data_IF_902119777570
#
_entry.id   IF_902119777570
#
_cell.length_a   1.000
_cell.length_b   1.000
_cell.length_c   1.000
_cell.angle_alpha   90.00
_cell.angle_beta   90.00
_cell.angle_gamma   90.00
#
_symmetry.space_group_name_H-M   'P 1'
#
loop_
_entity.id
_entity.type
_entity.pdbx_description
1 polymer ?
#
# COMPACT_ATOMS: atom_id res chain seq x y z
N UNK A 1 -14.73 19.77 6.70
CA UNK A 1 -14.80 18.50 5.65
C UNK A 1 -14.47 18.42 4.94
N UNK A 2 -13.70 18.88 4.12
CA UNK A 2 -13.88 18.88 2.50
C UNK A 2 -14.58 17.46 2.04
N UNK A 3 -15.83 17.53 1.46
CA UNK A 3 -16.15 15.91 0.79
C UNK A 3 -15.79 15.88 -0.38
N UNK A 4 -14.73 14.92 -0.55
CA UNK A 4 -14.89 14.57 -2.17
C UNK A 4 -16.02 14.10 -2.60
N UNK A 5 -16.37 14.97 -3.22
CA UNK A 5 -17.86 14.76 -4.24
C UNK A 5 -17.33 13.47 -5.48
N UNK A 6 -16.86 12.66 -4.80
CA UNK A 6 -16.27 11.26 -5.13
C UNK A 6 -17.34 10.76 -5.71
N UNK A 7 -16.25 9.72 -7.26
CA UNK A 7 -16.90 8.45 -7.68
C UNK A 7 -17.42 7.74 -6.52
N UNK A 8 -18.38 7.02 -6.82
CA UNK A 8 -18.91 5.89 -6.01
C UNK A 8 -17.59 5.02 -5.70
N UNK A 9 -17.17 4.63 -4.40
CA UNK A 9 -16.29 4.29 -3.82
C UNK A 9 -17.05 2.60 -3.69
N UNK A 10 -16.60 2.06 -5.01
CA UNK A 10 -16.54 0.50 -5.16
C UNK A 10 -16.73 -0.03 -4.38
N UNK A 11 -17.93 -0.80 -4.17
CA UNK A 11 -18.20 -2.06 -3.25
C UNK A 11 -16.91 -2.86 -3.28
N UNK A 12 -16.65 -3.49 -1.80
CA UNK A 12 -15.43 -4.19 -2.20
C UNK A 12 -15.56 -5.77 -2.70
N UNK A 13 -14.80 -6.35 -3.44
CA UNK A 13 -14.92 -7.48 -4.78
C UNK A 13 -13.91 -8.55 -4.30
N UNK A 14 -14.40 -9.54 -4.74
CA UNK A 14 -13.22 -11.03 -4.38
C UNK A 14 -12.49 -10.43 -5.30
N UNK A 15 -10.81 -11.15 -4.79
CA UNK A 15 -9.56 -11.01 -5.94
C UNK A 15 -9.87 -12.70 -6.38
N UNK A 16 -9.83 -12.07 -7.47
CA UNK A 16 -8.59 -13.53 -8.27
C UNK A 16 -7.25 -12.85 -9.07
N UNK A 17 -6.89 -13.77 -9.45
CA UNK A 17 -5.34 -12.83 -9.80
C UNK A 17 -5.50 -12.69 -11.04
N UNK A 18 -6.65 -12.87 -11.83
CA UNK A 18 -6.32 -12.98 -13.59
C UNK A 18 -6.99 -11.36 -13.57
N UNK A 19 -7.73 -11.05 -12.60
CA UNK A 19 -8.10 -9.65 -11.85
C UNK A 19 -7.56 -8.55 -11.96
N UNK A 20 -6.70 -9.05 -10.92
CA UNK A 20 -6.06 -7.87 -9.83
C UNK A 20 -4.21 -7.85 -10.65
N UNK A 21 -3.97 -9.10 -12.01
CA UNK A 21 -2.55 -8.92 -12.53
C UNK A 21 -2.73 -7.94 -13.50
N UNK A 22 -3.30 -7.21 -14.01
CA UNK A 22 -2.72 -6.32 -15.22
C UNK A 22 -2.88 -4.84 -14.72
N UNK A 23 -3.14 -4.83 -13.54
CA UNK A 23 -3.26 -3.88 -12.49
C UNK A 23 -2.31 -3.07 -11.69
N UNK A 24 -1.17 -4.46 -11.51
CA UNK A 24 0.29 -4.64 -10.23
C UNK A 24 1.51 -3.96 -11.72
N UNK A 25 2.42 -3.65 -11.63
CA UNK A 25 3.74 -3.37 -12.10
C UNK A 25 4.20 -4.82 -12.01
N UNK A 26 5.47 -4.86 -13.20
CA UNK A 26 5.69 -6.00 -13.81
C UNK A 26 6.70 -6.87 -12.88
N UNK A 27 7.49 -7.86 -13.18
CA UNK A 27 8.45 -8.63 -12.51
C UNK A 27 9.59 -7.33 -12.20
N UNK A 28 10.03 -7.76 -11.00
CA UNK A 28 11.86 -6.81 -10.43
C UNK A 28 11.07 -5.31 -10.57
N UNK A 29 9.94 -4.94 -10.72
CA UNK A 29 9.84 -3.44 -10.95
C UNK A 29 9.13 -2.57 -9.36
N UNK A 30 8.44 -3.84 -8.65
CA UNK A 30 7.93 -3.88 -7.09
C UNK A 30 9.01 -3.41 -6.79
N UNK A 31 9.12 -3.20 -5.17
CA UNK A 31 10.47 -2.82 -3.97
C UNK A 31 11.64 -3.00 -4.85
N UNK A 32 11.79 -2.33 -6.01
CA UNK A 32 13.22 -2.10 -6.70
C UNK A 32 14.15 -0.96 -6.12
N UNK A 33 13.43 0.39 -5.41
CA UNK A 33 13.94 1.26 -4.71
C UNK A 33 13.65 1.22 -3.34
N UNK A 34 14.73 1.23 -2.92
CA UNK A 34 14.78 1.13 -0.94
C UNK A 34 13.94 2.26 -0.87
N UNK A 35 13.17 2.75 0.01
CA UNK A 35 12.51 3.83 0.37
C UNK A 35 13.53 4.78 1.66
N UNK A 36 14.16 3.99 2.51
CA UNK A 36 15.28 4.99 2.98
C UNK A 36 16.39 5.47 2.83
N UNK A 37 16.45 5.00 1.26
CA UNK A 37 18.17 5.42 0.62
C UNK A 37 17.32 6.88 0.17
N UNK A 38 16.67 6.97 0.10
CA UNK A 38 16.02 8.57 -0.85
C UNK A 38 14.29 9.31 0.11
N UNK A 39 14.80 8.86 1.49
CA UNK A 39 14.49 9.73 2.36
C UNK A 39 15.18 11.07 3.09
N UNK A 40 14.76 11.62 3.44
CA UNK A 40 15.97 12.56 4.64
C UNK A 40 15.08 13.31 5.92
N UNK A 41 15.09 13.77 6.72
CA UNK A 41 15.10 14.01 7.71
C UNK A 41 14.07 13.44 8.52
N UNK A 42 12.70 13.64 8.68
CA UNK A 42 11.87 12.76 9.60
C UNK A 42 11.77 11.74 9.11
N UNK A 43 11.07 11.95 7.97
CA UNK A 43 10.52 10.73 6.92
C UNK A 43 11.34 9.66 7.13
N UNK A 44 12.70 10.03 7.21
CA UNK A 44 14.00 8.70 6.79
C UNK A 44 13.94 8.35 8.37
N UNK A 45 14.11 8.97 9.43
CA UNK A 45 13.77 8.74 10.56
C UNK A 45 12.92 7.25 11.16
N UNK A 46 11.31 7.66 10.44
CA UNK A 46 10.37 7.17 10.43
C UNK A 46 10.02 6.23 9.61
N UNK A 47 11.09 5.79 8.49
CA UNK A 47 11.28 4.75 7.96
C UNK A 47 12.32 3.33 8.23
N UNK A 48 13.17 4.32 9.10
CA UNK A 48 14.47 3.31 9.94
C UNK A 48 13.69 2.63 11.20
N UNK A 49 12.42 3.70 11.76
CA UNK A 49 12.27 3.33 12.80
C UNK A 49 10.63 3.86 13.15
N UNK A 50 10.03 2.75 13.20
CA UNK A 50 8.37 3.40 12.50
C UNK A 50 7.55 3.31 14.02
N UNK A 51 8.38 2.54 15.05
CA UNK A 51 7.45 2.99 16.51
C UNK A 51 7.42 4.42 16.64
N UNK A 52 8.33 4.97 15.91
CA UNK A 52 8.13 6.62 15.93
C UNK A 52 6.35 7.16 15.77
N UNK A 53 5.85 6.47 14.78
CA UNK A 53 4.62 6.56 14.43
C UNK A 53 3.77 5.83 15.36
N UNK A 54 3.85 4.95 16.37
CA UNK A 54 3.06 4.38 17.34
C UNK A 54 2.43 5.15 18.41
N UNK A 55 0.98 5.32 18.44
CA UNK A 55 0.77 6.13 19.50
C UNK A 55 1.09 5.13 20.95
N UNK A 56 0.11 5.01 22.10
CA UNK A 56 0.05 4.63 23.66
C UNK A 56 -1.35 3.81 23.20
N UNK A 57 -1.21 2.46 23.47
CA UNK A 57 -2.47 1.82 23.17
C UNK A 57 -3.67 2.17 23.53
N UNK A 58 -3.72 2.96 24.90
CA UNK A 58 -4.15 3.58 25.22
C UNK A 58 -5.57 4.94 24.40
N UNK A 59 -4.26 5.48 23.44
CA UNK A 59 -5.11 6.47 22.12
C UNK A 59 -5.09 5.29 20.83
N UNK A 60 -5.01 4.43 20.83
CA UNK A 60 -5.43 3.32 19.36
C UNK A 60 -7.11 3.40 19.01
N UNK A 61 -6.90 3.79 17.84
CA UNK A 61 -8.40 4.13 17.23
C UNK A 61 -9.38 2.40 17.41
N UNK A 62 -10.54 2.54 17.60
CA UNK A 62 -11.60 1.76 17.73
C UNK A 62 -11.40 0.47 16.47
N UNK A 63 -10.79 -0.51 16.16
CA UNK A 63 -10.71 -0.83 14.56
C UNK A 63 -10.61 -2.76 15.09
N UNK A 64 -11.09 -3.23 13.70
CA UNK A 64 -10.97 -5.13 14.20
C UNK A 64 -9.24 -5.49 14.29
N UNK A 65 -8.79 -6.00 15.10
CA UNK A 65 -7.42 -6.54 15.24
C UNK A 65 -7.04 -7.07 13.78
N UNK A 66 -8.12 -7.93 12.84
CA UNK A 66 -7.73 -9.15 11.89
C UNK A 66 -8.79 -8.67 11.00
N UNK A 67 -8.54 -7.91 9.41
CA UNK A 67 -9.25 -7.77 8.68
C UNK A 67 -9.31 -9.32 7.46
N UNK A 68 -10.70 -9.28 7.41
CA UNK A 68 -10.54 -10.10 6.10
C UNK A 68 -10.01 -10.24 4.50
N UNK A 69 -9.53 -11.52 4.28
CA UNK A 69 -8.92 -11.33 2.72
C UNK A 69 -10.19 -11.93 1.97
N UNK A 70 -10.44 -11.61 0.79
CA UNK A 70 -11.50 -11.58 0.06
C UNK A 70 -10.83 -12.05 -1.18
N UNK A 71 -11.28 -13.38 -1.58
CA UNK A 71 -10.97 -14.36 -2.54
C UNK A 71 -11.80 -15.23 -2.72
N UNK A 72 -12.36 -15.56 -3.76
CA UNK A 72 -13.06 -16.65 -4.42
C UNK A 72 -13.51 -17.88 -3.48
N UNK A 73 -11.82 -18.06 -3.76
CA UNK A 73 -11.51 -19.56 -3.30
C UNK A 73 -10.27 -19.98 -2.50
N UNK A 74 -9.79 -20.72 -2.01
CA UNK A 74 -8.28 -21.07 -1.36
C UNK A 74 -7.45 -21.20 -2.57
N UNK A 75 -7.65 -21.61 -3.83
CA UNK A 75 -6.75 -21.70 -5.03
C UNK A 75 -6.65 -21.23 -5.63
N UNK A 76 -7.66 -19.48 -5.22
CA UNK A 76 -7.45 -18.10 -5.85
C UNK A 76 -6.35 -17.31 -5.32
N UNK A 77 -6.43 -17.75 -3.97
CA UNK A 77 -5.60 -17.37 -3.33
C UNK A 77 -4.75 -17.61 -3.23
N UNK A 78 -4.42 -18.92 -3.24
CA UNK A 78 -3.14 -19.19 -3.18
C UNK A 78 -2.25 -18.89 -4.38
N UNK A 79 -2.97 -18.61 -5.88
CA UNK A 79 -2.37 -18.36 -6.81
C UNK A 79 -2.14 -17.00 -6.53
N UNK A 80 -2.84 -15.85 -5.90
CA UNK A 80 -2.79 -14.28 -5.89
C UNK A 80 -1.51 -14.62 -5.30
N UNK A 81 -1.41 -15.21 -3.91
CA UNK A 81 -0.49 -14.97 -3.21
C UNK A 81 1.16 -15.94 -3.91
N UNK A 82 1.15 -16.54 -4.60
CA UNK A 82 2.21 -16.40 -5.58
C UNK A 82 2.59 -15.37 -6.29
N UNK A 83 1.77 -15.30 -6.82
CA UNK A 83 2.27 -14.01 -8.11
C UNK A 83 2.47 -12.68 -6.92
N UNK A 84 1.83 -12.24 -6.41
CA UNK A 84 2.62 -11.32 -5.64
C UNK A 84 3.70 -11.34 -5.03
N UNK A 85 4.22 -12.55 -4.36
CA UNK A 85 5.37 -12.54 -4.02
C UNK A 85 6.36 -13.45 -5.23
N UNK A 86 6.20 -13.41 -6.18
CA UNK A 86 6.92 -13.77 -7.95
C UNK A 86 7.13 -11.81 -8.04
N UNK A 87 6.38 -11.04 -8.05
CA UNK A 87 6.48 -9.93 -7.89
C UNK A 87 7.24 -8.34 -7.09
N UNK A 88 7.63 -9.56 -5.90
CA UNK A 88 8.19 -8.96 -4.65
C UNK A 88 7.40 -7.70 -3.81
N UNK A 89 5.78 -8.05 -4.11
CA UNK A 89 4.74 -7.10 -3.25
C UNK A 89 4.75 -7.93 -1.50
N UNK A 90 4.64 -9.09 -2.05
CA UNK A 90 4.80 -9.34 -0.52
C UNK A 90 6.25 -10.69 -0.67
N UNK A 91 6.37 -11.02 1.02
CA UNK A 91 7.19 -11.99 0.71
C UNK A 91 6.89 -13.42 2.36
N UNK A 92 6.93 -14.08 2.05
CA UNK A 92 6.89 -15.30 2.72
C UNK A 92 8.06 -15.47 4.52
N UNK A 93 7.33 -15.64 5.55
CA UNK A 93 8.06 -15.94 6.58
C UNK A 93 7.30 -16.32 7.58
N UNK A 94 8.34 -17.24 7.95
CA UNK A 94 8.13 -18.24 8.71
C UNK A 94 7.41 -17.92 10.01
N UNK A 95 6.53 -18.60 10.13
CA UNK A 95 4.84 -18.07 11.02
C UNK A 95 5.33 -18.35 12.48
N UNK A 96 6.20 -19.20 12.94
CA UNK A 96 7.15 -18.64 14.14
C UNK A 96 7.77 -17.27 14.23
N UNK A 97 8.73 -17.03 13.20
CA UNK A 97 9.02 -15.70 13.48
C UNK A 97 8.37 -14.78 13.16
N UNK A 98 7.15 -14.66 12.27
CA UNK A 98 6.37 -13.66 11.92
C UNK A 98 5.25 -13.13 13.42
N UNK A 99 5.09 -14.55 14.30
CA UNK A 99 4.68 -14.42 15.15
C UNK A 99 5.00 -13.68 16.22
N UNK A 100 6.39 -13.98 16.60
CA UNK A 100 7.19 -12.91 16.99
C UNK A 100 7.54 -11.48 17.02
N UNK A 101 7.51 -11.21 15.42
CA UNK A 101 7.25 -9.70 15.02
C UNK A 101 6.09 -9.21 15.23
N UNK A 102 5.05 -9.87 14.70
CA UNK A 102 3.69 -9.22 14.44
C UNK A 102 3.38 -8.35 15.73
N UNK A 103 2.63 -7.06 15.46
CA UNK A 103 2.50 -5.80 16.82
C UNK A 103 0.75 -6.32 16.89
N UNK A 104 0.93 -6.51 18.37
CA UNK A 104 0.34 -6.71 18.93
C UNK A 104 -0.59 -5.85 20.42
N UNK A 105 -1.70 -6.25 20.37
CA UNK A 105 -2.66 -5.51 21.62
C UNK A 105 -2.36 -6.02 22.72
N UNK A 106 -2.65 -5.59 23.69
CA UNK A 106 -2.40 -5.95 25.29
C UNK A 106 -3.18 -6.93 25.52
N UNK A 107 -3.60 -7.68 24.71
CA UNK A 107 -4.54 -8.82 25.08
C UNK A 107 -3.53 -9.85 24.03
N UNK A 108 -2.66 -9.72 23.55
CA UNK A 108 -1.81 -10.57 22.94
C UNK A 108 -2.58 -10.97 21.42
N UNK A 109 -3.49 -10.11 20.64
CA UNK A 109 -3.88 -10.37 19.65
C UNK A 109 -3.21 -9.38 18.59
N UNK A 110 -2.75 -10.64 17.52
CA UNK A 110 -1.77 -9.60 16.50
C UNK A 110 -2.82 -9.12 15.65
N UNK A 111 -2.19 -7.67 15.13
CA UNK A 111 -2.80 -6.98 14.04
C UNK A 111 -2.55 -7.13 12.80
N UNK A 112 -3.31 -7.59 11.88
CA UNK A 112 -3.32 -8.30 10.90
C UNK A 112 -4.19 -7.59 9.61
N UNK A 113 -3.38 -7.21 8.73
CA UNK A 113 -4.43 -6.74 7.26
C UNK A 113 -4.88 -7.71 6.76
N UNK A 114 -6.09 -7.20 6.34
CA UNK A 114 -6.80 -8.11 4.56
C UNK A 114 -6.76 -7.45 3.38
N UNK A 115 -7.20 -7.98 2.37
CA UNK A 115 -7.36 -7.78 1.30
C UNK A 115 -8.23 -7.91 0.55
N UNK A 116 -8.97 -7.14 -0.62
CA UNK A 116 -9.40 -6.94 -1.36
C UNK A 116 -9.78 -6.36 -2.95
N UNK A 117 -10.48 -6.54 -3.78
CA UNK A 117 -10.82 -5.69 -4.70
C UNK A 117 -11.30 -4.86 -4.86
N UNK A 118 -10.97 -3.50 -5.69
CA UNK A 118 -12.07 -2.50 -6.33
C UNK A 118 -11.99 -2.27 -7.70
N UNK A 119 -13.01 -2.26 -8.22
CA UNK A 119 -13.06 -2.07 -9.46
C UNK A 119 -12.40 -0.80 -10.60
N UNK A 120 -11.81 -1.02 -11.63
CA UNK A 120 -10.98 -0.23 -12.41
C UNK A 120 -11.51 0.11 -13.44
N UNK A 121 -12.55 0.90 -13.52
CA UNK A 121 -13.69 1.22 -14.60
C UNK A 121 -12.91 1.91 -15.75
N UNK A 122 -11.68 2.07 -16.10
CA UNK A 122 -11.47 2.66 -17.03
C UNK A 122 -10.42 1.51 -18.21
N UNK A 123 -9.82 0.22 -17.14
CA UNK A 123 -8.94 -0.45 -17.52
C UNK A 123 -9.84 -1.44 -18.54
N UNK A 124 -9.43 -2.30 -19.66
CA UNK A 124 -10.15 -3.19 -20.56
C UNK A 124 -10.55 -4.33 -19.28
N UNK A 125 -11.59 -4.87 -19.63
CA UNK A 125 -11.85 -6.25 -18.91
C UNK A 125 -10.83 -7.63 -19.35
N UNK A 126 -10.52 -8.13 -18.58
CA UNK A 126 -9.98 -9.64 -18.72
C UNK A 126 -11.37 -10.34 -18.74
N UNK A 127 -10.60 -11.68 -20.48
CA UNK A 127 -11.63 -12.39 -20.56
C UNK A 127 -11.29 -13.98 -19.25
N UNK A 128 -12.58 -14.39 -18.64
CA UNK A 128 -12.40 -15.73 -17.97
C UNK A 128 -13.82 -16.51 -18.21
N UNK A 129 -13.09 -17.75 -19.44
CA UNK A 129 -14.05 -18.14 -19.65
C UNK A 129 -15.01 -17.70 -21.06
N UNK A 130 -14.33 -17.15 -21.82
CA UNK A 130 -15.39 -16.01 -22.52
C UNK A 130 -16.28 -15.02 -22.01
N UNK A 131 -15.96 -14.71 -21.19
CA UNK A 131 -17.12 -13.83 -20.14
C UNK A 131 -15.62 -12.80 -19.66
N UNK A 132 -16.44 -11.20 -20.12
CA UNK A 132 -15.56 -10.22 -19.59
C UNK A 132 -15.54 -10.04 -17.85
N UNK A 133 -14.71 -9.88 -17.46
CA UNK A 133 -14.28 -9.48 -15.91
C UNK A 133 -13.38 -8.61 -15.89
N UNK A 134 -14.34 -7.25 -15.12
CA UNK A 134 -13.51 -5.98 -14.64
C UNK A 134 -12.10 -6.17 -14.05
N UNK A 135 -10.79 -5.15 -14.58
CA UNK A 135 -9.60 -5.22 -13.74
C UNK A 135 -10.30 -4.63 -12.32
N UNK A 136 -9.13 -5.42 -11.14
CA UNK A 136 -9.69 -5.18 -9.81
C UNK A 136 -8.34 -4.34 -9.81
N UNK A 137 -8.33 -3.35 -8.52
CA UNK A 137 -7.30 -2.50 -7.99
C UNK A 137 -7.17 -3.70 -6.98
N UNK A 138 -5.79 -3.73 -6.71
CA UNK A 138 -5.81 -4.92 -5.11
C UNK A 138 -5.63 -3.41 -3.81
N UNK A 139 -6.46 -3.72 -2.97
CA UNK A 139 -6.70 -3.14 -1.80
C UNK A 139 -5.59 -3.73 -0.76
N UNK A 140 -4.94 -3.40 -0.31
CA UNK A 140 -4.49 -3.99 1.37
C UNK A 140 -5.37 -2.92 2.54
N UNK A 141 -5.96 -3.89 3.27
CA UNK A 141 -6.67 -3.56 4.19
C UNK A 141 -6.26 -3.36 5.13
N UNK A 142 -5.48 -2.05 5.75
CA UNK A 142 -4.35 -2.26 6.63
C UNK A 142 -5.06 -0.84 8.13
N UNK A 143 -6.61 -1.25 8.34
CA UNK A 143 -7.41 -0.51 9.17
C UNK A 143 -6.45 -0.95 10.72
N UNK A 144 -5.94 -2.39 10.98
CA UNK A 144 -6.02 -2.77 11.78
C UNK A 144 -4.56 -1.64 12.33
N UNK A 145 -3.27 -1.48 11.41
CA UNK A 145 -2.06 -1.61 11.82
C UNK A 145 -2.22 0.18 11.67
N UNK A 146 -3.40 0.96 11.01
CA UNK A 146 -3.52 2.74 10.47
C UNK A 146 -4.03 2.81 11.96
N UNK A 147 -4.83 2.06 12.78
CA UNK A 147 -5.34 2.49 14.43
C UNK A 147 -4.81 2.72 15.16
N UNK A 148 -2.89 2.13 14.71
CA UNK A 148 -1.99 2.61 15.91
C UNK A 148 -0.87 3.75 15.84
N UNK A 149 -1.29 4.10 14.52
CA UNK A 149 -0.53 5.01 14.29
C UNK A 149 -0.85 6.45 14.49
N UNK A 150 -0.29 7.45 14.85
CA UNK A 150 -0.85 9.02 14.78
C UNK A 150 -0.57 9.25 13.12
N UNK A 151 -1.14 10.40 12.67
CA UNK A 151 -0.90 11.47 11.34
C UNK A 151 0.82 11.64 11.27
N UNK A 152 0.80 11.88 10.03
CA UNK A 152 1.98 11.73 9.64
C UNK A 152 2.03 12.86 8.62
N UNK A 153 2.21 14.24 8.69
CA UNK A 153 1.85 15.27 7.81
C UNK A 153 3.19 15.62 6.87
N UNK A 154 4.20 15.64 7.56
CA UNK A 154 5.64 15.81 6.72
C UNK A 154 5.38 16.45 5.86
N UNK A 155 5.82 16.38 4.85
CA UNK A 155 5.79 17.07 3.37
C UNK A 155 4.10 17.28 2.72
N UNK A 156 3.66 16.60 3.17
CA UNK A 156 1.60 16.52 2.26
C UNK A 156 2.00 17.93 2.41
N UNK A 157 1.79 18.99 3.36
CA UNK A 157 1.17 19.77 2.97
C UNK A 157 1.75 20.85 2.11
N UNK A 158 2.52 20.49 1.70
CA UNK A 158 3.58 21.11 0.19
C UNK A 158 3.02 20.68 -1.05
N UNK A 159 1.76 20.06 -0.99
CA UNK A 159 1.71 19.62 -2.05
C UNK A 159 1.40 20.86 -3.13
N UNK A 160 1.42 21.12 -4.87
CA UNK A 160 0.91 21.99 -5.43
C UNK A 160 -0.51 21.99 -5.20
N UNK A 161 -1.29 23.07 -5.37
CA UNK A 161 -2.77 23.46 -5.35
C UNK A 161 -2.82 23.92 -6.71
N UNK A 162 -4.26 23.66 -7.44
CA UNK A 162 -4.14 24.27 -8.63
C UNK A 162 -4.50 26.19 -8.49
N UNK A 163 -4.64 26.64 -7.27
CA UNK A 163 -4.84 27.94 -7.06
C UNK A 163 -3.17 28.73 -7.06
N UNK A 164 -2.22 27.66 -7.35
CA UNK A 164 -0.84 27.98 -7.19
C UNK A 164 -0.46 28.71 -8.80
N UNK A 165 -1.25 28.08 -9.74
CA UNK A 165 -1.25 28.15 -11.49
C UNK A 165 -1.62 29.83 -11.49
N UNK A 166 -2.55 30.18 -10.56
CA UNK A 166 -3.18 31.48 -10.77
C UNK A 166 -2.33 32.53 -10.72
N UNK A 167 -1.31 31.89 -9.51
CA UNK A 167 -0.43 32.98 -9.10
C UNK A 167 0.94 33.32 -10.14
N UNK A 168 0.95 32.39 -11.24
CA UNK A 168 2.24 32.68 -12.18
C UNK A 168 2.09 33.84 -12.82
N UNK A 169 2.54 34.66 -13.05
CA UNK A 169 2.76 35.93 -13.85
C UNK A 169 3.72 35.38 -15.27
N UNK A 170 3.36 35.32 -16.32
CA UNK A 170 4.34 35.47 -17.29
C UNK A 170 4.39 36.48 -18.09
N UNK A 171 5.77 37.09 -18.53
CA UNK A 171 6.04 38.40 -19.33
C UNK A 171 5.18 38.31 -20.63
N UNK A 172 5.58 39.33 -21.29
CA UNK A 172 4.73 40.02 -22.66
C UNK A 172 4.93 38.79 -23.38
N UNK A 173 6.26 37.88 -23.34
CA UNK A 173 6.52 36.69 -24.40
C UNK A 173 6.97 36.21 -23.94
N UNK A 174 6.53 35.73 -23.15
CA UNK A 174 6.80 34.66 -22.09
C UNK A 174 5.60 32.98 -22.52
N UNK A 175 6.21 32.19 -22.81
CA UNK A 175 5.88 30.58 -22.70
C UNK A 175 5.75 29.55 -21.31
N UNK A 176 4.58 29.76 -21.44
CA UNK A 176 4.62 27.99 -20.31
C UNK A 176 4.40 26.86 -20.75
N UNK A 177 5.57 26.10 -20.32
CA UNK A 177 5.77 24.91 -21.12
C UNK A 177 5.18 23.91 -19.42
N UNK A 178 3.83 23.20 -19.61
CA UNK A 178 3.73 22.12 -18.53
C UNK A 178 3.71 21.03 -19.19
N UNK A 179 4.47 20.19 -18.32
CA UNK A 179 4.63 18.72 -18.51
C UNK A 179 4.25 18.20 -17.02
N UNK A 180 3.04 16.87 -17.02
CA UNK A 180 2.72 16.24 -16.67
C UNK A 180 3.22 14.59 -16.91
N UNK A 181 3.08 14.18 -15.77
CA UNK A 181 3.29 12.86 -16.45
C UNK A 181 2.44 11.92 -14.76
N UNK A 182 1.88 10.81 -15.16
CA UNK A 182 1.57 9.89 -14.15
C UNK A 182 2.52 8.89 -14.19
N UNK A 183 2.51 8.72 -12.87
CA UNK A 183 3.43 7.29 -12.29
C UNK A 183 2.16 6.32 -12.17
N UNK A 184 2.42 5.22 -12.88
CA UNK A 184 1.74 4.20 -12.93
C UNK A 184 2.76 3.40 -11.13
N UNK A 185 1.19 2.44 -10.53
CA UNK A 185 2.16 1.79 -9.48
C UNK A 185 2.93 2.37 -8.46
N UNK A 186 2.71 3.60 -8.22
CA UNK A 186 4.05 4.80 -7.57
C UNK A 186 3.90 4.29 -6.27
N UNK A 187 3.26 3.34 -5.68
CA UNK A 187 3.52 2.99 -4.19
C UNK A 187 4.30 1.96 -4.30
N UNK A 188 4.23 1.19 -4.97
CA UNK A 188 4.79 -0.69 -5.17
C UNK A 188 6.25 -0.77 -5.68
N UNK A 189 6.79 0.15 -5.99
CA UNK A 189 7.89 0.85 -6.12
C UNK A 189 9.38 0.74 -5.25
N UNK A 190 8.28 1.44 -4.35
CA UNK A 190 9.06 1.46 -2.62
C UNK A 190 9.16 0.69 -1.96
N UNK A 191 10.28 -0.19 -1.10
CA UNK A 191 10.65 -0.81 -0.66
C UNK A 191 10.83 -0.61 0.74
N UNK A 192 9.95 -1.15 2.13
CA UNK A 192 9.72 -0.79 2.68
C UNK A 192 10.91 -1.45 4.02
N UNK A 193 11.68 -1.08 4.58
CA UNK A 193 12.38 -1.48 5.85
C UNK A 193 12.06 -2.57 7.00
N UNK A 194 12.69 -3.72 7.11
CA UNK A 194 12.57 -4.35 7.67
C UNK A 194 11.28 -4.26 9.17
N UNK A 195 12.07 -3.20 9.64
CA UNK A 195 10.90 -3.07 10.66
C UNK A 195 10.02 -2.57 10.40
N UNK A 196 9.43 -2.80 9.47
CA UNK A 196 7.63 -2.00 8.78
C UNK A 196 6.90 -3.14 9.32
N UNK A 197 7.68 -4.81 8.97
CA UNK A 197 7.20 -5.80 8.56
C UNK A 197 5.60 -6.24 9.95
N UNK A 198 6.32 -5.84 11.24
CA UNK A 198 4.84 -6.00 12.50
C UNK A 198 4.19 -4.99 12.27
N UNK A 199 4.08 -4.16 11.32
CA UNK A 199 2.57 -3.56 10.72
C UNK A 199 1.74 -4.13 9.59
N UNK A 200 2.55 -4.77 8.70
CA UNK A 200 2.51 -5.38 7.49
C UNK A 200 2.28 -6.69 7.03
N UNK A 201 1.80 -7.44 8.13
CA UNK A 201 1.38 -8.92 8.45
C UNK A 201 0.20 -9.04 7.74
N UNK A 202 -0.09 -9.88 6.82
CA UNK A 202 -1.47 -10.67 6.09
C UNK A 202 -2.45 -11.63 7.13
N UNK A 203 -3.53 -11.05 7.20
CA UNK A 203 -4.43 -12.40 7.76
C UNK A 203 -4.72 -13.93 7.48
N UNK A 204 -3.46 -14.25 6.79
CA UNK A 204 -3.64 -15.41 6.15
C UNK A 204 -2.34 -16.39 6.00
N UNK A 205 -2.32 -17.37 6.37
CA UNK A 205 -1.08 -18.45 6.43
C UNK A 205 -1.25 -19.42 5.32
N UNK A 206 -0.27 -19.56 4.46
CA UNK A 206 0.39 -20.43 3.45
C UNK A 206 1.33 -21.50 3.80
N UNK A 207 0.92 -22.95 2.77
CA UNK A 207 1.71 -23.65 3.42
C UNK A 207 3.15 -23.90 2.23
N UNK A 208 4.19 -23.92 2.07
CA UNK A 208 5.16 -23.90 1.09
C UNK A 208 6.18 -24.86 2.20
N UNK A 209 6.38 -25.88 1.04
CA UNK A 209 7.45 -26.88 1.07
C UNK A 209 6.80 -27.60 2.83
N UNK A 210 5.58 -27.84 3.09
CA UNK A 210 5.15 -28.19 4.54
C UNK A 210 5.43 -27.65 5.66
N UNK A 211 5.78 -26.04 5.54
CA UNK A 211 6.07 -24.95 6.10
C UNK A 211 5.30 -24.03 6.19
N UNK A 212 4.85 -24.13 7.39
CA UNK A 212 3.85 -22.69 7.77
C UNK A 212 4.38 -21.32 7.61
N UNK A 213 4.16 -20.19 6.71
CA UNK A 213 4.31 -18.89 6.25
C UNK A 213 3.05 -17.79 6.42
N UNK A 214 3.52 -16.90 6.60
CA UNK A 214 2.45 -15.79 6.93
C UNK A 214 3.21 -14.51 5.62
N UNK A 215 2.63 -13.96 5.03
CA UNK A 215 2.48 -13.29 4.08
C UNK A 215 2.92 -11.87 4.84
N UNK A 216 3.74 -11.18 4.31
CA UNK A 216 4.19 -9.73 4.53
C UNK A 216 4.28 -8.37 3.28
N UNK A 217 3.66 -7.62 3.15
CA UNK A 217 4.00 -6.58 2.53
C UNK A 217 5.37 -6.05 2.63
N UNK A 218 6.46 -5.55 1.80
CA UNK A 218 7.55 -5.29 1.15
C UNK A 218 7.32 -3.99 0.46
N UNK A 219 6.73 -3.31 0.28
CA UNK A 219 6.44 -1.94 -0.20
C UNK A 219 5.85 -1.01 0.64
N UNK A 220 5.69 -0.24 0.46
CA UNK A 220 4.91 1.25 0.64
C UNK A 220 3.05 0.90 0.74
N UNK A 221 2.26 0.19 1.18
CA UNK A 221 1.06 0.00 1.27
C UNK A 221 -0.09 0.89 -0.13
N UNK A 222 -0.68 0.75 -0.48
CA UNK A 222 -2.13 1.52 -0.61
C UNK A 222 -2.64 1.73 0.52
N UNK A 223 -3.11 2.14 1.13
CA UNK A 223 -4.23 2.81 2.21
C UNK A 223 -3.36 2.59 3.70
N UNK A 224 -1.56 2.69 3.50
CA UNK A 224 -1.19 2.59 5.06
C UNK A 224 -1.27 4.34 4.90
N UNK A 225 -2.01 4.60 6.71
CA UNK A 225 -1.74 5.93 7.06
C UNK A 225 -0.76 6.91 6.73
N UNK A 226 0.57 6.60 7.02
CA UNK A 226 1.76 7.97 6.25
C UNK A 226 1.92 7.37 4.87
N UNK A 227 1.31 6.51 4.45
CA UNK A 227 2.01 6.38 2.62
C UNK A 227 1.98 7.65 1.08
N UNK A 228 0.95 8.55 1.50
CA UNK A 228 1.11 9.30 0.79
C UNK A 228 2.26 10.31 1.48
N UNK A 229 2.36 10.66 2.38
CA UNK A 229 3.64 11.37 2.81
C UNK A 229 4.82 11.50 3.00
N UNK A 230 5.00 9.91 2.88
CA UNK A 230 6.04 9.22 2.31
C UNK A 230 6.46 8.92 0.96
N UNK A 231 5.64 8.41 0.19
CA UNK A 231 5.73 8.78 -1.35
C UNK A 231 5.90 9.66 -2.32
N UNK A 232 5.11 11.20 -1.26
CA UNK A 232 5.47 12.27 -1.93
C UNK A 232 7.20 12.93 -1.34
N UNK A 233 7.61 12.75 -0.18
CA UNK A 233 9.40 12.63 0.10
C UNK A 233 9.50 12.30 -1.04
N UNK A 234 9.82 11.00 -0.94
CA UNK A 234 10.49 10.34 -1.80
C UNK A 234 10.29 10.93 -3.30
N UNK A 235 9.17 10.99 -3.79
CA UNK A 235 9.40 11.48 -5.03
C UNK A 235 10.10 13.29 -5.33
N UNK A 236 9.64 13.70 -4.21
CA UNK A 236 10.41 14.88 -4.41
C UNK A 236 11.91 14.75 -4.12
N UNK A 237 12.25 13.98 -3.78
CA UNK A 237 13.81 13.94 -3.26
C UNK A 237 14.56 13.15 -4.30
N UNK A 238 14.01 12.53 -5.49
CA UNK A 238 14.33 12.28 -6.49
C UNK A 238 14.85 12.84 -7.82
N UNK A 239 13.46 14.29 -7.41
CA UNK A 239 13.43 15.14 -8.81
C UNK A 239 14.57 16.45 -8.14
N UNK A 240 15.06 16.36 -7.00
CA UNK A 240 16.15 17.46 -6.62
C UNK A 240 17.78 17.07 -6.94
#
# INVERSE_FOLDING_TARGET
KIGYAGEEVGLPLALTWAQVEPGLPDIGVAASLEASRFATGEVRRVLLDPDRLLLPECEWEEAPRRCRIWCDSDAEFEELAAGLVERGILEEVDEDIADAMVLRDSLGRPLLAGMFGVEKPKDEPVLRDGVPWPVLRLIFNLVPPNATLKDFDADIRDLPSQGQFGALALLDRGIFLISSRDRQCCFYIWRVPLSWRKLLFVNRVVVRDGRRKRLALTVVGMGLKPAVTITQHLHRNILR
#
